data_IF_289342897801
#
_entry.id   IF_289342897801
#
_cell.length_a   1.000
_cell.length_b   1.000
_cell.length_c   1.000
_cell.angle_alpha   90.00
_cell.angle_beta   90.00
_cell.angle_gamma   90.00
#
_symmetry.space_group_name_H-M   'P 1'
#
loop_
_entity.id
_entity.type
_entity.pdbx_description
1 polymer ?
#
# COMPACT_ATOMS: atom_id res chain seq x y z
N UNK A 1 -11.22 0.24 -11.54
CA UNK A 1 -10.47 0.58 -10.76
C UNK A 1 -10.85 0.14 -9.53
N UNK A 2 -9.69 -0.28 -8.63
CA UNK A 2 -9.80 -0.38 -7.59
C UNK A 2 -8.99 0.47 -6.59
N UNK A 3 -8.88 0.42 -5.55
CA UNK A 3 -8.25 1.33 -4.45
C UNK A 3 -7.61 0.50 -3.22
N UNK A 4 -6.46 0.27 -3.06
CA UNK A 4 -6.03 0.09 -1.76
C UNK A 4 -5.73 0.90 -0.50
N UNK A 5 -5.85 0.92 0.35
CA UNK A 5 -5.28 1.97 1.54
C UNK A 5 -4.15 1.14 2.44
N UNK A 6 -3.50 1.68 2.75
CA UNK A 6 -2.14 1.62 3.13
C UNK A 6 -2.17 2.38 4.71
N UNK A 7 -1.89 2.10 5.95
CA UNK A 7 -2.25 2.48 7.24
C UNK A 7 -0.44 1.63 7.90
N UNK A 8 0.06 3.19 8.04
CA UNK A 8 1.62 3.22 8.97
C UNK A 8 1.09 2.37 10.87
N UNK A 9 1.55 1.61 10.86
CA UNK A 9 0.94 0.80 12.26
C UNK A 9 1.02 1.81 13.45
N UNK A 10 3.01 2.38 12.68
CA UNK A 10 3.08 2.83 14.06
C UNK A 10 2.57 4.13 14.39
N UNK A 11 1.74 5.22 13.36
CA UNK A 11 1.42 6.08 13.24
C UNK A 11 -0.11 6.39 12.38
N UNK A 12 -0.82 6.38 13.02
CA UNK A 12 -2.39 5.94 12.02
C UNK A 12 -2.67 6.94 11.46
N UNK A 13 -1.98 8.47 11.58
CA UNK A 13 -2.30 9.34 10.82
C UNK A 13 -1.84 9.31 9.41
N UNK A 14 -1.21 8.10 9.09
CA UNK A 14 -0.41 8.11 7.93
C UNK A 14 -1.09 7.29 7.01
N UNK A 15 -1.40 7.61 6.06
CA UNK A 15 -2.42 6.89 5.00
C UNK A 15 -2.03 7.21 3.79
N UNK A 16 -1.72 5.92 2.97
CA UNK A 16 -1.18 5.87 1.76
C UNK A 16 -2.15 5.28 0.30
N UNK A 17 -2.82 5.70 -0.10
CA UNK A 17 -4.12 5.24 -1.06
C UNK A 17 -3.04 5.35 -2.58
N UNK A 18 -3.72 4.07 -3.42
CA UNK A 18 -2.92 3.83 -4.27
C UNK A 18 -4.35 3.09 -5.55
N UNK A 19 -4.20 3.27 -6.19
CA UNK A 19 -5.47 2.74 -7.07
C UNK A 19 -4.57 1.40 -8.16
N UNK A 20 -5.06 0.84 -8.93
CA UNK A 20 -5.18 -0.47 -9.52
C UNK A 20 -6.10 -0.78 -10.83
N UNK A 21 -5.35 -1.96 -11.82
CA UNK A 21 -6.38 -1.87 -12.26
C UNK A 21 -7.64 -3.14 -11.75
N UNK A 22 -9.27 -3.48 -12.24
CA UNK A 22 -10.19 -3.74 -11.69
C UNK A 22 -9.80 -5.65 -11.49
N UNK A 23 -8.63 -6.02 -12.40
CA UNK A 23 -8.49 -7.56 -12.85
C UNK A 23 -6.85 -7.81 -11.21
N UNK A 24 -6.67 -7.28 -10.69
CA UNK A 24 -5.76 -7.09 -9.05
C UNK A 24 -6.05 -7.95 -8.08
N UNK A 25 -5.78 -8.96 -7.49
CA UNK A 25 -6.59 -9.30 -6.64
C UNK A 25 -5.73 -8.97 -5.15
N UNK A 26 -6.16 -7.76 -4.74
CA UNK A 26 -5.29 -6.91 -4.01
C UNK A 26 -5.30 -7.80 -2.49
N UNK A 27 -6.47 -8.42 -2.21
CA UNK A 27 -6.28 -9.27 -0.97
C UNK A 27 -5.08 -10.22 -1.35
N UNK A 28 -5.20 -11.06 -2.62
CA UNK A 28 -3.98 -11.90 -2.26
C UNK A 28 -2.86 -11.31 -2.53
N UNK A 29 -2.71 -9.80 -3.22
CA UNK A 29 -1.17 -9.28 -3.23
C UNK A 29 -0.73 -8.75 -1.82
N UNK A 30 -1.89 -8.20 -1.21
CA UNK A 30 -1.53 -7.55 0.20
C UNK A 30 -1.22 -8.73 1.31
N UNK A 31 -1.46 -10.16 1.02
CA UNK A 31 -1.04 -10.71 1.83
C UNK A 31 0.77 -11.24 1.26
N UNK A 32 0.73 -11.60 0.11
CA UNK A 32 2.10 -11.83 -0.52
C UNK A 32 3.34 -10.55 0.16
N UNK A 33 3.20 -9.61 -0.27
CA UNK A 33 3.37 -8.20 0.10
C UNK A 33 3.98 -7.83 1.57
N UNK A 34 2.53 -8.03 3.17
CA UNK A 34 3.09 -8.01 4.39
C UNK A 34 3.56 -9.28 4.90
N UNK A 35 3.03 -10.05 4.40
CA UNK A 35 4.14 -11.80 4.94
C UNK A 35 5.54 -11.81 4.43
N UNK A 36 5.76 -10.98 3.82
CA UNK A 36 7.60 -10.90 3.51
C UNK A 36 8.15 -10.44 5.07
N UNK A 37 7.58 -10.00 6.10
CA UNK A 37 8.17 -9.39 7.05
C UNK A 37 8.06 -7.88 6.96
N UNK A 38 8.87 -7.22 8.07
CA UNK A 38 9.06 -6.27 8.17
C UNK A 38 10.63 -5.78 8.17
N UNK A 39 11.06 -7.15 7.50
CA UNK A 39 12.89 -7.30 7.12
C UNK A 39 12.56 -7.99 5.88
N UNK A 40 13.65 -7.29 4.86
CA UNK A 40 14.31 -7.50 3.93
C UNK A 40 15.13 -7.30 3.75
N UNK A 41 16.43 -8.64 4.00
CA UNK A 41 17.86 -8.37 3.78
C UNK A 41 18.60 -7.60 5.28
N UNK A 42 16.99 -7.74 6.13
CA UNK A 42 17.98 -7.36 7.58
C UNK A 42 17.77 -6.24 7.89
N UNK A 43 16.47 -5.26 7.01
CA UNK A 43 16.47 -4.00 6.98
C UNK A 43 14.71 -3.83 7.21
N UNK A 44 14.15 -3.25 8.17
CA UNK A 44 13.13 -2.65 8.34
C UNK A 44 12.33 -2.04 7.19
N UNK A 45 11.46 -2.63 6.39
CA UNK A 45 9.97 -2.39 6.00
C UNK A 45 9.55 -1.43 6.14
N UNK A 46 9.28 -0.22 5.30
CA UNK A 46 8.67 1.06 6.28
C UNK A 46 7.09 1.23 4.81
N UNK A 47 6.20 1.82 5.27
CA UNK A 47 5.18 1.84 4.04
C UNK A 47 5.30 2.55 3.26
N UNK A 48 6.67 3.26 2.97
CA UNK A 48 6.95 4.21 1.34
C UNK A 48 7.88 2.94 0.90
N UNK A 49 8.54 1.89 1.38
CA UNK A 49 8.88 1.04 0.60
C UNK A 49 7.84 0.27 -0.09
N UNK A 50 7.10 -0.17 0.74
CA UNK A 50 5.78 -1.23 0.31
C UNK A 50 5.15 0.07 -1.22
N UNK A 51 4.76 0.78 -0.42
CA UNK A 51 4.36 1.90 -1.43
C UNK A 51 5.03 1.65 -3.27
N UNK A 52 6.57 1.95 -3.16
CA UNK A 52 7.47 2.09 -4.30
C UNK A 52 7.60 0.69 -4.98
N UNK A 53 7.28 -0.63 -3.91
CA UNK A 53 7.16 -1.88 -4.70
C UNK A 53 6.14 -1.55 -5.36
N UNK A 54 4.68 -1.25 -4.82
CA UNK A 54 3.94 -1.99 -5.65
C UNK A 54 3.61 -0.78 -6.74
N UNK A 55 4.25 0.35 -7.19
CA UNK A 55 4.47 0.94 -8.07
C UNK A 55 5.41 0.44 -9.33
N UNK A 56 6.47 0.05 -8.83
CA UNK A 56 7.42 -0.54 -9.31
C UNK A 56 6.70 -1.93 -10.82
N UNK A 57 6.48 -2.84 -9.75
CA UNK A 57 5.86 -3.90 -9.83
C UNK A 57 4.87 -4.33 -10.38
N UNK A 58 3.91 -3.49 -9.55
CA UNK A 58 2.56 -4.03 -9.73
C UNK A 58 1.56 -2.70 -10.43
N UNK A 59 2.08 -1.84 -10.91
CA UNK A 59 1.79 -0.44 -12.00
C UNK A 59 0.52 0.10 -10.88
N UNK A 60 0.89 0.08 -9.71
CA UNK A 60 0.23 1.33 -8.62
C UNK A 60 0.34 2.47 -8.90
N UNK A 61 -0.49 3.43 -9.00
CA UNK A 61 -0.81 4.95 -8.80
C UNK A 61 -1.06 5.37 -7.47
N UNK A 62 -0.35 6.72 -7.01
CA UNK A 62 -1.15 7.68 -6.13
C UNK A 62 -2.51 8.08 -6.26
N UNK A 63 -3.28 8.10 -5.64
CA UNK A 63 -4.33 8.78 -5.78
C UNK A 63 -4.03 10.03 -5.07
N UNK A 64 -3.91 11.33 -5.66
CA UNK A 64 -3.44 12.60 -5.49
C UNK A 64 -4.93 13.09 -4.44
N UNK A 65 -6.13 12.57 -5.05
CA UNK A 65 -7.29 13.77 -4.47
C UNK A 65 -8.02 12.52 -3.86
N UNK A 66 -8.36 12.98 -2.39
CA UNK A 66 -9.15 12.11 -1.74
C UNK A 66 -9.85 12.87 -0.57
N UNK A 67 -10.77 12.72 -0.22
CA UNK A 67 -11.52 13.23 1.19
C UNK A 67 -11.98 12.16 2.31
N UNK A 68 -11.34 12.68 3.51
CA UNK A 68 -11.78 11.42 4.71
C UNK A 68 -12.47 12.58 5.58
N UNK A 69 -14.19 12.51 5.57
CA UNK A 69 -15.11 12.95 6.08
C UNK A 69 -15.49 12.33 7.34
N UNK A 70 -15.47 13.60 8.52
CA UNK A 70 -16.14 12.46 10.15
C UNK A 70 -17.74 12.92 9.92
N UNK A 71 -18.03 12.54 10.96
CA UNK A 71 -19.85 12.70 10.92
C UNK A 71 -20.01 12.75 12.35
#
# INVERSE_FOLDING_TARGET
>A
MKIMVLKDMDDDSVLKILSCADDVDIDALAKDILDKEYEVDGEIRYIGDVCAELQSKYSFEFVEHYGVYGV
#
